data_IF_720648870352
#
_entry.id   IF_720648870352
#
_cell.length_a   1.000
_cell.length_b   1.000
_cell.length_c   1.000
_cell.angle_alpha   90.00
_cell.angle_beta   90.00
_cell.angle_gamma   90.00
#
_symmetry.space_group_name_H-M   'P 1'
#
loop_
_entity.id
_entity.type
_entity.pdbx_description
1 polymer ?
#
# COMPACT_ATOMS: atom_id res chain seq x y z
N UNK A 1 -2.39 -23.66 -6.62
CA UNK A 1 -1.80 -22.81 -6.69
C UNK A 1 -2.06 -21.50 -7.02
N UNK A 2 -1.30 -21.85 -8.89
CA UNK A 2 -1.36 -20.60 -9.33
C UNK A 2 -2.72 -19.86 -9.59
N UNK A 3 -3.84 -20.61 -9.88
CA UNK A 3 -5.00 -19.35 -9.54
C UNK A 3 -5.52 -19.12 -8.50
N UNK A 4 -4.75 -19.47 -7.20
CA UNK A 4 -5.20 -18.93 -6.03
C UNK A 4 -3.82 -17.80 -5.78
N UNK A 5 -3.09 -17.88 -6.42
CA UNK A 5 -2.08 -16.69 -6.52
C UNK A 5 -2.81 -15.41 -7.13
N UNK A 6 -3.35 -15.80 -8.32
CA UNK A 6 -4.25 -14.69 -8.91
C UNK A 6 -5.32 -14.38 -8.05
N UNK A 7 -5.85 -15.40 -7.68
CA UNK A 7 -7.38 -14.82 -6.83
C UNK A 7 -6.77 -13.60 -5.30
N UNK A 8 -5.75 -13.97 -5.10
CA UNK A 8 -5.18 -13.26 -4.17
C UNK A 8 -4.78 -11.70 -4.49
N UNK A 9 -4.82 -11.26 -6.04
CA UNK A 9 -3.91 -10.13 -6.43
C UNK A 9 -2.60 -10.12 -6.12
N UNK A 10 -1.80 -11.64 -5.93
CA UNK A 10 -0.05 -11.84 -5.94
C UNK A 10 0.21 -12.62 -7.24
N UNK A 11 -0.19 -12.38 -8.08
CA UNK A 11 0.42 -13.45 -9.36
C UNK A 11 1.46 -12.43 -10.22
N UNK A 12 2.74 -13.17 -10.01
CA UNK A 12 3.18 -14.30 -8.93
C UNK A 12 4.01 -13.19 -7.42
N UNK A 13 4.57 -14.24 -6.85
CA UNK A 13 5.63 -13.39 -5.72
C UNK A 13 6.09 -14.58 -4.80
N UNK A 14 7.53 -13.89 -4.46
CA UNK A 14 8.28 -14.96 -3.76
C UNK A 14 6.92 -15.69 -2.39
N UNK A 15 6.07 -14.50 -2.23
CA UNK A 15 5.66 -14.54 -1.18
C UNK A 15 4.96 -16.30 -0.89
N UNK A 16 4.69 -16.79 -1.79
CA UNK A 16 3.38 -17.71 -2.76
C UNK A 16 4.48 -19.08 -2.61
N UNK A 17 6.04 -18.56 -2.91
CA UNK A 17 7.08 -19.45 -3.04
C UNK A 17 7.82 -20.43 -2.19
N UNK A 18 7.30 -22.06 -1.93
CA UNK A 18 8.51 -22.86 -0.69
C UNK A 18 10.27 -22.17 -0.85
N UNK A 19 10.50 -21.93 -1.56
CA UNK A 19 11.85 -21.61 -2.07
C UNK A 19 12.20 -19.75 -2.04
N UNK A 20 11.48 -19.02 -2.18
CA UNK A 20 11.02 -17.49 -2.59
C UNK A 20 11.79 -17.27 -3.29
N UNK A 21 12.17 -18.58 -4.37
CA UNK A 21 12.97 -17.89 -5.79
C UNK A 21 12.21 -18.47 -7.02
N UNK A 22 11.41 -19.66 -6.83
CA UNK A 22 11.12 -20.31 -8.09
C UNK A 22 9.78 -20.55 -8.11
N UNK A 23 8.82 -20.25 -9.45
CA UNK A 23 7.78 -20.44 -9.26
C UNK A 23 7.06 -22.17 -9.30
N UNK A 24 8.03 -23.35 -9.88
CA UNK A 24 7.82 -24.44 -9.17
C UNK A 24 7.51 -24.48 -8.14
N UNK A 25 7.77 -24.26 -7.32
CA UNK A 25 7.46 -24.54 -5.63
C UNK A 25 6.58 -23.53 -5.13
N UNK A 26 5.70 -22.99 -6.02
CA UNK A 26 4.37 -22.21 -5.42
C UNK A 26 3.86 -23.24 -4.47
N UNK A 27 3.04 -22.68 -3.79
CA UNK A 27 2.04 -23.57 -2.79
C UNK A 27 0.73 -22.34 -1.62
N UNK A 28 0.48 -21.34 -3.05
CA UNK A 28 -0.40 -20.77 -2.21
C UNK A 28 -1.50 -21.42 -1.06
N UNK A 29 -1.94 -22.44 -1.19
CA UNK A 29 -3.33 -22.78 -0.80
C UNK A 29 -2.40 -23.68 0.44
N UNK A 30 -1.44 -23.65 0.41
CA UNK A 30 -0.81 -24.19 1.97
C UNK A 30 -0.62 -22.57 2.82
N UNK A 31 -0.43 -21.41 2.71
CA UNK A 31 -0.48 -20.50 3.13
C UNK A 31 -1.50 -19.69 3.51
N UNK A 32 -1.71 -19.31 4.69
CA UNK A 32 -2.79 -18.28 5.17
C UNK A 32 -2.21 -17.06 5.03
N UNK A 33 -2.94 -16.14 4.21
CA UNK A 33 -2.53 -14.94 4.19
C UNK A 33 -3.31 -13.94 5.38
N UNK A 34 -2.13 -12.99 6.08
CA UNK A 34 -2.41 -12.15 6.72
C UNK A 34 -3.81 -11.17 6.04
N UNK A 35 -3.51 -10.90 5.40
CA UNK A 35 -4.28 -9.04 4.32
C UNK A 35 -5.79 -9.99 4.12
N UNK A 36 -5.68 -11.58 3.67
CA UNK A 36 -6.78 -11.88 3.63
C UNK A 36 -8.13 -12.25 4.77
N UNK A 37 -7.05 -12.55 5.71
CA UNK A 37 -7.98 -12.50 7.66
C UNK A 37 -8.20 -11.30 7.62
N UNK A 38 -7.35 -10.08 7.76
CA UNK A 38 -7.77 -8.46 8.13
C UNK A 38 -9.16 -8.40 7.35
N UNK A 39 -9.03 -8.95 5.58
CA UNK A 39 -9.90 -8.36 4.94
C UNK A 39 -11.10 -8.67 5.21
N UNK A 40 -11.23 -9.97 6.21
CA UNK A 40 -12.54 -10.59 6.39
C UNK A 40 -12.93 -10.04 7.32
N UNK A 41 -12.33 -9.34 8.33
CA UNK A 41 -12.65 -8.53 10.05
C UNK A 41 -13.10 -7.52 9.37
N UNK A 42 -12.50 -6.89 8.37
CA UNK A 42 -12.51 -5.93 8.10
C UNK A 42 -14.26 -5.71 7.49
N UNK A 43 -14.58 -6.41 6.74
CA UNK A 43 -15.95 -7.13 5.90
C UNK A 43 -17.10 -7.30 7.09
N UNK A 44 -16.65 -8.15 8.27
CA UNK A 44 -17.57 -8.16 9.22
C UNK A 44 -17.57 -7.03 10.04
N UNK A 45 -17.22 -5.94 10.23
CA UNK A 45 -16.92 -4.82 10.81
C UNK A 45 -18.38 -3.96 9.80
N UNK A 46 -17.98 -3.90 8.26
CA UNK A 46 -18.69 -2.57 7.80
C UNK A 46 -20.17 -3.54 7.36
N UNK A 47 -20.79 -4.70 7.71
CA UNK A 47 -21.79 -5.28 7.84
C UNK A 47 -22.22 -5.38 8.72
N UNK A 48 -21.46 -5.43 10.15
CA UNK A 48 -22.48 -4.84 11.56
C UNK A 48 -22.42 -3.45 11.14
N UNK A 49 -21.99 -2.81 10.90
CA UNK A 49 -22.46 -1.23 10.70
C UNK A 49 -23.67 -0.90 10.00
N UNK A 50 -23.32 -1.46 8.44
CA UNK A 50 -24.93 -1.95 7.72
C UNK A 50 -26.15 -2.39 8.13
N UNK A 51 -25.98 -3.38 9.14
CA UNK A 51 -26.73 -3.69 9.95
C UNK A 51 -27.58 -2.93 10.75
N UNK A 52 -26.88 -2.04 11.58
CA UNK A 52 -27.35 -0.96 12.64
C UNK A 52 -28.56 -0.08 11.88
N UNK A 53 -28.32 0.29 10.36
CA UNK A 53 -29.08 1.04 9.35
C UNK A 53 -30.40 -0.25 8.70
N UNK A 54 -30.13 -1.82 8.55
CA UNK A 54 -31.11 -2.64 8.20
C UNK A 54 -31.66 -3.64 9.37
N UNK A 55 -31.08 -4.84 9.63
CA UNK A 55 -31.39 -5.41 10.37
C UNK A 55 -30.89 -5.91 11.42
N UNK A 56 -30.99 -4.91 12.55
CA UNK A 56 -30.48 -4.43 14.08
C UNK A 56 -30.29 -5.85 14.65
N UNK A 57 -30.92 -6.94 14.25
CA UNK A 57 -30.71 -8.50 14.86
C UNK A 57 -29.44 -9.06 14.95
N UNK A 58 -28.96 -8.61 13.42
CA UNK A 58 -27.50 -9.45 12.96
C UNK A 58 -25.70 -8.26 13.73
N UNK A 59 -26.61 -7.78 14.77
CA UNK A 59 -25.37 -6.48 15.07
C UNK A 59 -24.79 -7.78 16.15
N UNK A 60 -25.29 -7.98 16.72
CA UNK A 60 -24.58 -8.40 17.96
C UNK A 60 -23.60 -9.70 17.56
N UNK A 61 -24.58 -10.44 15.96
CA UNK A 61 -23.74 -11.63 15.52
C UNK A 61 -22.56 -10.89 15.14
N UNK A 62 -22.55 -10.04 14.20
CA UNK A 62 -21.52 -9.69 13.13
C UNK A 62 -20.35 -8.65 14.09
N UNK A 63 -20.66 -8.62 15.36
CA UNK A 63 -19.58 -8.26 16.30
C UNK A 63 -19.06 -10.06 16.72
N UNK A 64 -19.78 -10.13 17.24
CA UNK A 64 -19.01 -11.53 17.45
C UNK A 64 -18.07 -12.00 16.56
N UNK A 65 -18.66 -12.15 15.31
CA UNK A 65 -17.62 -12.62 14.12
C UNK A 65 -16.37 -11.69 14.04
N UNK A 66 -16.88 -10.63 14.06
CA UNK A 66 -15.72 -9.57 13.91
C UNK A 66 -14.46 -10.15 15.23
N UNK A 67 -14.58 -10.14 16.06
CA UNK A 67 -14.10 -10.81 17.68
C UNK A 67 -13.30 -11.40 17.37
N UNK A 68 -14.24 -12.46 16.87
CA UNK A 68 -13.28 -13.63 17.05
C UNK A 68 -12.34 -14.17 15.90
N UNK A 69 -12.15 -13.04 14.69
CA UNK A 69 -11.85 -13.20 13.53
C UNK A 69 -10.17 -12.33 13.96
N UNK A 70 -10.41 -11.08 14.85
CA UNK A 70 -9.78 -10.23 15.40
C UNK A 70 -8.58 -11.50 16.53
N UNK A 71 -9.41 -11.88 17.17
CA UNK A 71 -8.37 -12.83 18.65
C UNK A 71 -7.54 -13.89 17.16
N UNK A 72 -8.50 -14.09 16.19
CA UNK A 72 -7.50 -15.24 15.35
C UNK A 72 -5.93 -14.77 14.65
N UNK A 73 -6.56 -13.62 14.14
CA UNK A 73 -5.52 -12.83 13.70
C UNK A 73 -4.29 -12.68 14.63
N UNK A 74 -4.59 -11.84 16.11
CA UNK A 74 -3.46 -11.98 17.13
C UNK A 74 -3.00 -13.17 17.27
N UNK A 75 -3.71 -14.38 18.07
CA UNK A 75 -3.06 -15.80 17.84
C UNK A 75 -2.15 -16.12 17.09
N UNK A 76 -2.84 -16.20 15.51
CA UNK A 76 -2.25 -17.13 13.85
C UNK A 76 -1.13 -16.18 13.61
N UNK A 77 -1.27 -15.21 13.34
CA UNK A 77 -0.48 -14.22 12.86
C UNK A 77 0.59 -13.43 13.29
N UNK A 78 0.26 -12.98 13.93
CA UNK A 78 1.14 -12.11 15.07
C UNK A 78 2.42 -12.74 15.51
N UNK A 79 3.72 -12.07 15.53
CA UNK A 79 5.11 -12.74 16.19
C UNK A 79 5.44 -11.55 17.19
N UNK A 80 5.25 -12.37 18.01
CA UNK A 80 5.75 -11.75 19.48
C UNK A 80 7.33 -11.88 20.03
N UNK A 81 8.03 -12.28 18.94
CA UNK A 81 9.11 -12.03 18.81
C UNK A 81 9.95 -11.44 17.74
N UNK A 82 8.73 -11.11 16.52
CA UNK A 82 9.24 -10.21 15.72
C UNK A 82 8.27 -8.97 15.69
N UNK A 83 7.44 -8.76 16.64
CA UNK A 83 7.03 -7.61 16.76
C UNK A 83 5.75 -7.18 15.25
N UNK A 84 5.69 -8.21 14.84
CA UNK A 84 4.69 -7.78 13.31
C UNK A 84 3.83 -8.89 12.64
N UNK A 85 3.03 -8.86 12.26
CA UNK A 85 2.27 -9.97 11.63
C UNK A 85 2.75 -10.83 10.25
N UNK A 86 2.33 -11.87 10.27
CA UNK A 86 2.92 -12.46 9.28
C UNK A 86 1.91 -13.58 8.85
N UNK A 87 2.19 -14.05 7.61
CA UNK A 87 1.53 -15.22 7.04
C UNK A 87 1.95 -16.61 8.01
N UNK A 88 0.85 -17.40 7.92
CA UNK A 88 1.18 -18.72 8.19
C UNK A 88 1.37 -19.96 7.48
N UNK A 89 2.32 -20.73 7.58
CA UNK A 89 2.66 -21.70 6.72
C UNK A 89 1.96 -23.27 7.55
N UNK A 90 0.99 -23.38 6.91
CA UNK A 90 -0.13 -24.82 7.39
C UNK A 90 1.36 -26.37 7.10
N UNK A 91 2.38 -26.00 5.85
CA UNK A 91 2.81 -27.50 5.77
C UNK A 91 4.18 -27.35 6.95
N UNK A 92 4.53 -26.21 7.22
CA UNK A 92 5.47 -26.05 8.04
C UNK A 92 5.43 -25.95 9.58
N UNK A 93 3.72 -25.24 9.90
CA UNK A 93 3.19 -24.61 10.64
C UNK A 93 4.25 -24.40 11.46
N UNK A 94 4.30 -22.63 11.41
CA UNK A 94 5.37 -21.70 11.20
C UNK A 94 4.95 -19.88 10.32
N UNK A 95 5.11 -19.19 10.97
CA UNK A 95 5.15 -18.34 10.59
C UNK A 95 5.98 -18.00 9.19
N UNK A 96 5.64 -16.85 8.23
CA UNK A 96 6.99 -17.03 7.43
C UNK A 96 7.37 -16.00 7.59
N UNK A 97 8.40 -15.38 8.77
CA UNK A 97 8.84 -14.60 8.91
C UNK A 97 9.91 -14.03 7.99
N UNK A 98 9.39 -13.09 7.45
CA UNK A 98 9.53 -11.59 6.21
C UNK A 98 8.37 -10.89 5.94
N UNK A 99 9.39 -9.80 5.46
CA UNK A 99 8.53 -8.74 5.01
C UNK A 99 7.70 -8.38 3.63
N UNK A 100 6.32 -8.37 3.73
CA UNK A 100 5.50 -8.15 2.64
C UNK A 100 4.52 -6.85 3.41
N UNK A 101 4.22 -6.21 2.87
CA UNK A 101 3.07 -4.89 2.55
C UNK A 101 2.10 -5.46 3.17
N UNK A 102 1.13 -6.70 3.30
CA UNK A 102 0.42 -7.72 3.98
C UNK A 102 0.90 -7.30 5.37
N UNK A 103 1.96 -7.47 6.02
CA UNK A 103 1.91 -6.98 7.34
C UNK A 103 1.15 -6.09 8.20
N UNK A 104 1.10 -5.29 7.27
CA UNK A 104 0.45 -4.13 7.99
C UNK A 104 -0.88 -3.90 7.34
N UNK A 105 -1.47 -4.41 6.97
CA UNK A 105 -3.19 -5.04 6.87
C UNK A 105 -4.07 -5.44 7.68
N UNK A 106 -3.34 -5.99 8.91
CA UNK A 106 -4.00 -5.47 10.17
C UNK A 106 -4.32 -4.42 11.48
N UNK A 107 -3.27 -3.27 10.82
CA UNK A 107 -3.40 -2.00 10.97
C UNK A 107 -4.13 -1.21 10.25
N UNK A 108 -3.86 -1.13 8.85
CA UNK A 108 -4.89 -0.67 8.22
C UNK A 108 -6.42 -0.94 8.30
N UNK A 109 -6.77 -2.29 8.37
CA UNK A 109 -7.97 -2.71 8.71
C UNK A 109 -8.36 -2.37 10.37
N UNK A 110 -8.05 -1.90 11.09
CA UNK A 110 -8.30 -1.97 12.47
C UNK A 110 -8.70 -3.05 13.09
N UNK A 111 -8.14 -4.08 12.43
CA UNK A 111 -8.41 -5.96 12.61
C UNK A 111 -7.75 -6.02 14.01
N UNK A 112 -7.20 -5.43 14.67
CA UNK A 112 -6.58 -5.92 16.20
C UNK A 112 -6.79 -4.97 17.83
N UNK A 113 -6.52 -5.27 18.68
CA UNK A 113 -6.96 -5.52 20.07
C UNK A 113 -6.79 -3.91 20.29
N UNK A 114 -7.91 -2.82 19.95
CA UNK A 114 -7.80 -1.91 20.72
C UNK A 114 -7.23 -1.11 22.01
N UNK A 115 -6.82 -2.12 22.56
CA UNK A 115 -6.00 -2.06 23.56
C UNK A 115 -4.67 -2.02 23.56
N UNK A 116 -3.99 -2.97 22.70
CA UNK A 116 -2.45 -3.02 22.12
C UNK A 116 -1.85 -1.76 21.12
N UNK A 117 -2.01 -1.10 21.83
CA UNK A 117 -1.35 0.59 21.45
C UNK A 117 0.10 0.38 21.05
N UNK A 118 0.70 -0.65 21.64
CA UNK A 118 1.92 -0.96 20.92
C UNK A 118 2.56 -1.42 19.94
N UNK A 119 0.92 -2.20 19.03
CA UNK A 119 1.17 -2.68 17.79
C UNK A 119 1.65 -1.83 16.46
N UNK A 120 1.38 -0.56 16.36
CA UNK A 120 1.60 0.40 15.46
C UNK A 120 2.92 0.92 15.86
N UNK A 121 3.49 0.62 16.60
CA UNK A 121 5.05 0.75 16.53
C UNK A 121 5.73 -0.26 16.47
N UNK A 122 5.46 -1.40 17.08
CA UNK A 122 6.15 -2.48 16.82
C UNK A 122 6.38 -2.87 15.19
N UNK A 123 4.89 -2.84 14.46
CA UNK A 123 5.13 -2.83 13.06
C UNK A 123 6.32 -1.71 11.89
N UNK A 124 6.37 -0.59 12.86
CA UNK A 124 7.33 0.61 12.25
C UNK A 124 8.49 0.38 12.94
N UNK A 125 8.91 -0.05 13.92
CA UNK A 125 10.29 -1.23 14.70
C UNK A 125 10.86 -2.30 13.43
N UNK A 126 9.98 -2.76 13.15
CA UNK A 126 9.90 -4.10 12.26
C UNK A 126 10.57 -3.68 10.81
N UNK A 127 10.00 -2.68 10.37
CA UNK A 127 10.46 -1.76 9.14
C UNK A 127 11.92 -1.11 9.24
N UNK A 128 11.92 -0.30 10.39
CA UNK A 128 13.13 0.20 10.44
C UNK A 128 14.34 -0.42 10.49
N UNK A 129 14.06 -2.09 11.43
CA UNK A 129 15.46 -2.89 11.41
C UNK A 129 15.49 -3.48 9.97
N UNK A 130 14.17 -3.58 9.40
CA UNK A 130 14.25 -4.48 8.29
C UNK A 130 14.99 -3.18 6.75
N UNK A 131 15.28 -1.87 7.12
CA UNK A 131 15.68 -0.95 6.57
C UNK A 131 14.63 -0.90 5.08
N UNK A 132 13.73 -0.47 5.43
CA UNK A 132 12.31 -1.14 4.19
C UNK A 132 12.00 0.93 4.27
N UNK A 133 12.31 1.59 5.23
CA UNK A 133 12.29 3.00 5.43
C UNK A 133 13.24 3.74 4.31
N UNK A 134 14.49 3.11 4.40
CA UNK A 134 15.43 3.87 3.79
C UNK A 134 15.93 3.82 2.46
N UNK A 135 14.29 3.69 1.34
CA UNK A 135 14.35 3.46 0.33
C UNK A 135 13.42 4.95 -0.25
N UNK A 136 13.90 5.66 -1.12
CA UNK A 136 13.38 7.42 -1.65
C UNK A 136 12.38 7.05 -2.35
N UNK A 137 11.54 6.23 -2.95
CA UNK A 137 10.72 6.29 -3.99
C UNK A 137 9.46 5.61 -3.40
N UNK A 138 9.54 5.04 -2.06
CA UNK A 138 8.63 4.14 -1.49
C UNK A 138 8.79 2.95 -0.05
N UNK A 139 7.77 2.01 -0.27
CA UNK A 139 8.59 0.86 0.29
C UNK A 139 8.48 -0.37 -0.82
N UNK A 140 9.45 -1.38 -1.09
CA UNK A 140 8.96 -2.37 -1.61
C UNK A 140 8.01 -3.66 -1.32
N UNK A 141 7.66 -4.13 -2.41
CA UNK A 141 6.83 -4.96 -2.52
C UNK A 141 7.31 -6.74 -1.55
N UNK A 142 8.94 -6.78 -1.54
CA UNK A 142 9.56 -7.39 -0.56
C UNK A 142 10.60 -7.52 -0.42
N UNK A 143 11.78 -8.10 0.03
CA UNK A 143 12.95 -7.77 -0.07
C UNK A 143 13.74 -9.40 -0.83
N UNK A 144 12.86 -9.96 -1.80
CA UNK A 144 13.61 -10.56 -2.21
C UNK A 144 14.09 -10.35 -3.54
N UNK A 145 15.32 -10.64 -3.78
CA UNK A 145 15.87 -9.88 -4.99
C UNK A 145 15.93 -10.60 -6.19
N UNK A 146 16.21 -12.25 -6.07
CA UNK A 146 16.05 -13.10 -6.78
C UNK A 146 14.81 -13.66 -7.51
N UNK A 147 13.60 -13.42 -6.76
CA UNK A 147 12.37 -14.01 -7.69
C UNK A 147 12.45 -13.60 -9.26
N UNK A 148 12.72 -12.68 -9.84
CA UNK A 148 12.01 -11.70 -10.98
C UNK A 148 10.76 -11.58 -11.25
N UNK A 149 10.47 -12.08 -10.06
CA UNK A 149 8.45 -11.50 -10.33
C UNK A 149 8.10 -10.08 -10.17
N UNK A 150 6.76 -10.00 -10.35
CA UNK A 150 6.38 -8.79 -10.46
C UNK A 150 5.78 -7.98 -9.50
N UNK A 151 4.95 -9.18 -8.14
CA UNK A 151 4.85 -8.43 -6.98
C UNK A 151 6.22 -8.87 -5.88
N UNK A 152 7.46 -8.58 -6.35
CA UNK A 152 8.70 -8.60 -5.53
C UNK A 152 9.39 -7.33 -5.75
N UNK A 153 10.37 -7.27 -5.22
CA UNK A 153 11.46 -6.47 -5.30
C UNK A 153 12.14 -6.38 -6.99
N UNK A 154 12.26 -5.16 -7.26
CA UNK A 154 12.52 -3.96 -6.46
C UNK A 154 10.76 -2.71 -6.75
N UNK A 155 9.92 -4.00 -7.28
CA UNK A 155 8.64 -2.99 -7.71
C UNK A 155 8.06 -2.07 -5.77
N UNK A 156 7.66 -1.48 -6.51
CA UNK A 156 6.49 -1.11 -5.64
C UNK A 156 5.28 -0.14 -6.20
N UNK A 157 3.95 -0.97 -5.69
CA UNK A 157 3.06 -0.56 -6.31
C UNK A 157 2.03 0.07 -5.37
N UNK A 158 0.76 0.78 -5.75
CA UNK A 158 0.05 1.79 -5.69
C UNK A 158 -1.04 1.45 -4.09
N UNK A 159 -1.42 0.14 -4.20
CA UNK A 159 -2.09 -0.26 -3.14
C UNK A 159 -1.72 -0.81 -2.11
N UNK A 160 -0.30 -1.18 -2.24
CA UNK A 160 0.89 -1.80 -1.19
C UNK A 160 1.38 -0.36 -0.33
N UNK A 161 1.48 0.93 -1.21
CA UNK A 161 2.38 2.04 -0.46
C UNK A 161 0.60 2.49 0.14
N UNK A 162 -0.44 2.46 -0.34
CA UNK A 162 -1.74 2.83 0.54
C UNK A 162 -1.82 2.36 1.63
N UNK A 163 -2.03 0.87 1.64
CA UNK A 163 -2.24 0.00 2.57
C UNK A 163 -1.14 0.48 3.88
N UNK A 164 -0.22 0.99 3.72
CA UNK A 164 1.16 0.98 4.40
C UNK A 164 0.78 2.38 5.36
N UNK A 165 0.34 3.49 4.64
CA UNK A 165 0.39 4.90 4.68
C UNK A 165 -1.06 4.68 5.35
N UNK A 166 -1.67 4.32 4.91
CA UNK A 166 -3.36 4.42 5.46
C UNK A 166 -3.52 3.79 6.76
N UNK A 167 -2.74 2.77 7.31
CA UNK A 167 -2.52 1.87 7.82
C UNK A 167 -2.11 2.64 9.54
N UNK A 168 -0.70 3.21 9.02
CA UNK A 168 -0.02 4.31 9.72
C UNK A 168 -1.24 5.46 9.88
N UNK A 169 -1.43 6.06 9.39
CA UNK A 169 -2.34 7.46 9.69
C UNK A 169 -3.43 7.04 10.39
N UNK A 170 -4.11 5.69 10.21
CA UNK A 170 -5.34 5.16 10.74
C UNK A 170 -4.82 4.85 12.14
N UNK A 171 -3.80 4.84 12.68
CA UNK A 171 -3.28 4.32 14.21
C UNK A 171 -3.43 5.79 15.20
N UNK A 172 -3.18 4.79 16.50
CA UNK A 172 -3.52 6.07 17.76
C UNK A 172 -2.57 6.52 17.78
N UNK A 173 -1.15 6.62 17.26
CA UNK A 173 0.21 6.97 17.92
C UNK A 173 0.38 7.91 16.51
N UNK A 174 1.09 9.90 17.22
CA UNK A 174 1.40 10.57 16.66
C UNK A 174 2.96 10.74 16.10
N UNK A 175 3.20 9.94 16.42
CA UNK A 175 5.00 9.21 15.43
C UNK A 175 4.51 8.53 13.91
N UNK A 176 4.06 7.49 14.68
CA UNK A 176 3.49 6.32 13.33
C UNK A 176 2.24 7.24 11.88
N UNK A 177 1.92 8.15 13.19
CA UNK A 177 1.00 9.28 11.77
C UNK A 177 1.80 10.18 10.89
N UNK A 178 2.82 11.11 11.66
CA UNK A 178 3.89 11.58 10.79
C UNK A 178 4.77 11.23 9.94
N UNK A 179 5.39 9.75 10.53
CA UNK A 179 5.64 9.04 9.32
C UNK A 179 5.01 8.22 8.07
N UNK A 180 3.34 7.81 8.32
CA UNK A 180 2.69 7.99 7.25
C UNK A 180 2.88 9.14 6.46
N UNK A 181 2.57 10.52 6.93
CA UNK A 181 2.66 11.33 6.17
C UNK A 181 3.89 11.39 5.31
N UNK A 182 5.11 11.13 5.99
CA UNK A 182 6.60 11.35 5.31
C UNK A 182 6.76 10.11 4.38
N UNK A 183 5.71 9.05 4.46
CA UNK A 183 5.82 7.90 3.30
C UNK A 183 5.18 8.31 2.11
N UNK A 184 3.79 8.92 2.67
CA UNK A 184 2.96 9.56 1.31
C UNK A 184 3.35 10.58 0.25
N UNK A 185 4.71 11.53 1.02
CA UNK A 185 5.49 12.58 0.46
C UNK A 185 6.33 11.55 -0.56
N UNK A 186 6.71 10.85 0.43
CA UNK A 186 8.14 10.36 -0.63
C UNK A 186 7.39 9.36 -1.67
N UNK A 187 6.40 8.92 -1.76
CA UNK A 187 5.63 8.09 -2.91
C UNK A 187 5.02 9.23 -4.01
N UNK A 188 4.51 10.28 -3.18
CA UNK A 188 3.78 11.19 -4.27
C UNK A 188 4.81 11.79 -5.14
N UNK A 189 6.07 12.28 -4.35
CA UNK A 189 7.00 12.88 -5.15
C UNK A 189 7.94 11.51 -6.18
N UNK A 190 7.47 10.43 -5.64
CA UNK A 190 8.22 9.54 -6.36
C UNK A 190 7.57 9.41 -8.15
N UNK A 191 6.09 9.22 -8.19
CA UNK A 191 5.24 9.11 -9.07
C UNK A 191 5.51 10.38 -9.66
N UNK A 192 5.16 11.35 -9.48
CA UNK A 192 5.42 13.00 -9.94
C UNK A 192 7.14 12.69 -11.04
N UNK A 193 7.67 12.33 -10.54
CA UNK A 193 9.06 12.47 -11.31
C UNK A 193 8.75 11.57 -12.54
N UNK A 194 8.33 10.32 -11.94
CA UNK A 194 8.35 9.11 -13.32
C UNK A 194 7.18 9.92 -13.81
N UNK A 195 6.14 10.71 -13.96
CA UNK A 195 5.31 11.66 -14.82
C UNK A 195 6.11 12.31 -15.19
N UNK A 196 6.80 12.85 -14.67
CA UNK A 196 7.29 14.30 -15.81
C UNK A 196 8.39 13.84 -16.63
N UNK A 197 9.18 12.41 -16.29
CA UNK A 197 10.12 12.12 -17.36
C UNK A 197 9.22 10.84 -18.43
N UNK A 198 8.11 10.59 -18.63
CA UNK A 198 7.29 9.95 -19.10
C UNK A 198 6.36 10.37 -19.99
N UNK A 199 5.44 11.47 -19.48
CA UNK A 199 4.35 12.01 -19.47
C UNK A 199 3.11 10.54 -18.55
N UNK A 200 3.49 9.57 -18.14
CA UNK A 200 1.92 8.57 -17.98
C UNK A 200 2.44 8.14 -16.33
N UNK A 201 1.47 8.07 -15.51
CA UNK A 201 1.18 7.16 -14.56
C UNK A 201 1.46 5.51 -14.80
N UNK A 202 1.84 4.88 -14.23
CA UNK A 202 2.43 3.25 -14.16
C UNK A 202 1.64 2.54 -12.86
N UNK A 203 1.36 1.14 -13.65
CA UNK A 203 0.86 0.05 -12.86
C UNK A 203 1.76 0.26 -11.24
N UNK A 204 3.27 -0.07 -12.01
CA UNK A 204 3.86 -0.06 -10.85
C UNK A 204 5.24 0.67 -10.80
N UNK A 205 6.34 1.16 -9.65
CA UNK A 205 7.58 1.53 -10.08
C UNK A 205 8.48 1.36 -8.99
N UNK A 206 9.73 1.08 -10.18
CA UNK A 206 11.38 0.80 -9.00
C UNK A 206 11.11 2.05 -8.17
N UNK A 207 11.24 1.18 -6.94
CA UNK A 207 11.71 2.37 -5.69
C UNK A 207 12.78 1.93 -5.61
N UNK A 208 13.96 1.74 -6.19
CA UNK A 208 15.18 1.40 -5.70
C UNK A 208 16.18 2.79 -6.68
N UNK A 209 17.16 3.72 -6.06
CA UNK A 209 17.91 4.34 -6.55
C UNK A 209 17.15 5.93 -6.37
N UNK A 210 17.80 6.78 -6.92
CA UNK A 210 17.48 8.63 -6.90
C UNK A 210 16.64 9.22 -7.41
N UNK A 211 16.37 8.41 -9.08
CA UNK A 211 15.40 8.70 -9.53
C UNK A 211 14.65 7.55 -9.86
N UNK A 212 13.19 7.79 -9.77
CA UNK A 212 12.22 6.55 -9.82
C UNK A 212 11.89 6.33 -11.60
N UNK A 213 11.38 5.41 -12.02
CA UNK A 213 11.31 5.14 -12.91
C UNK A 213 10.29 3.72 -13.00
N UNK A 214 9.72 3.26 -14.37
CA UNK A 214 8.16 2.50 -14.21
C UNK A 214 9.16 0.84 -13.73
N UNK A 215 8.33 0.37 -13.10
CA UNK A 215 8.60 -0.74 -12.77
C UNK A 215 8.69 -1.98 -13.52
N UNK A 216 9.66 -2.86 -13.46
CA UNK A 216 9.14 -4.54 -14.32
C UNK A 216 9.39 -5.80 -14.01
N UNK A 217 9.21 -6.47 -14.45
CA UNK A 217 9.36 -8.27 -14.03
C UNK A 217 7.79 -8.83 -14.37
N UNK A 218 7.87 -10.16 -13.99
CA UNK A 218 6.67 -11.00 -14.09
C UNK A 218 6.75 -10.81 -15.60
N UNK A 219 4.88 -11.93 -15.89
CA UNK A 219 4.67 -12.36 -17.36
C UNK A 219 4.46 -11.02 -18.41
N UNK A 220 4.11 -9.94 -17.98
CA UNK A 220 3.82 -8.73 -19.16
C UNK A 220 4.23 -7.65 -18.75
N UNK A 221 4.72 -6.76 -20.03
CA UNK A 221 4.89 -5.28 -19.51
C UNK A 221 4.52 -4.85 -18.45
N UNK A 222 5.02 -3.59 -18.29
CA UNK A 222 4.73 -2.63 -17.33
C UNK A 222 3.66 -1.72 -18.03
N UNK A 223 2.55 -1.15 -17.32
CA UNK A 223 1.40 -0.95 -18.03
C UNK A 223 1.09 0.80 -17.59
N UNK A 224 0.71 1.48 -18.21
CA UNK A 224 0.22 2.70 -18.33
C UNK A 224 -1.16 3.83 -17.65
N UNK A 225 -1.39 4.78 -17.34
CA UNK A 225 -2.94 5.10 -17.48
C UNK A 225 -3.15 4.58 -16.08
N UNK A 226 -2.58 4.30 -14.86
CA UNK A 226 -3.34 2.85 -14.46
C UNK A 226 -3.99 3.00 -12.81
N UNK A 227 -5.36 2.89 -12.91
CA UNK A 227 -6.07 2.95 -12.24
C UNK A 227 -5.87 3.11 -10.64
N UNK A 228 -5.35 1.87 -10.20
CA UNK A 228 -5.08 2.28 -9.18
C UNK A 228 -4.36 3.19 -8.52
N UNK A 229 -3.48 3.60 -9.75
CA UNK A 229 -2.16 4.88 -9.01
C UNK A 229 -2.69 5.94 -8.99
N UNK A 230 -3.63 6.24 -9.92
CA UNK A 230 -4.60 7.69 -10.23
C UNK A 230 -5.12 7.66 -8.59
N UNK A 231 -6.09 6.64 -8.33
CA UNK A 231 -6.82 6.66 -7.29
C UNK A 231 -6.12 6.88 -5.77
N UNK A 232 -4.95 6.24 -5.91
CA UNK A 232 -3.89 6.40 -4.54
C UNK A 232 -3.79 7.72 -4.69
N UNK A 233 -2.70 8.45 -5.53
CA UNK A 233 -2.09 9.72 -5.90
C UNK A 233 -3.14 10.75 -5.34
N UNK A 234 -4.39 10.47 -6.09
CA UNK A 234 -5.30 11.45 -5.98
C UNK A 234 -6.16 11.05 -4.45
N UNK A 235 -6.00 10.35 -3.67
CA UNK A 235 -6.35 10.27 -1.97
C UNK A 235 -5.63 10.89 -1.07
N UNK A 236 -4.27 10.56 -1.59
CA UNK A 236 -3.03 11.17 -0.66
C UNK A 236 -3.28 12.57 -1.22
N UNK A 237 -3.19 13.41 -2.17
CA UNK A 237 -2.80 14.30 -1.92
C UNK A 237 -4.14 14.87 -1.88
N UNK A 238 -5.49 14.42 -1.34
CA UNK A 238 -6.49 15.02 -1.01
C UNK A 238 -6.62 15.15 0.40
N UNK A 239 -5.69 14.13 0.92
CA UNK A 239 -5.25 13.87 2.26
C UNK A 239 -4.03 14.85 2.99
N UNK A 240 -3.79 15.09 2.56
CA UNK A 240 -2.12 15.94 2.78
C UNK A 240 -2.29 17.18 2.03
N UNK A 241 -3.17 17.58 1.72
CA UNK A 241 -2.77 18.55 0.80
C UNK A 241 -2.28 20.54 1.38
N UNK A 242 -2.90 20.19 2.07
CA UNK A 242 -1.83 21.42 3.44
C UNK A 242 -0.92 21.42 3.63
N UNK A 243 -0.20 19.96 3.87
CA UNK A 243 1.26 19.84 4.09
C UNK A 243 1.96 19.21 3.13
N UNK A 244 1.24 18.78 1.49
CA UNK A 244 1.99 18.77 0.49
C UNK A 244 2.66 20.02 -0.09
N UNK A 245 4.10 19.69 -0.28
CA UNK A 245 4.95 21.11 -1.76
C UNK A 245 5.93 19.73 -2.40
N UNK A 246 5.85 20.49 -3.53
CA UNK A 246 7.55 20.25 -4.78
C UNK A 246 8.15 20.63 -3.81
N UNK A 247 9.62 19.90 -3.57
CA UNK A 247 10.70 20.78 -3.05
C UNK A 247 10.86 22.24 -4.52
N UNK A 248 10.95 23.48 -4.05
CA UNK A 248 11.84 24.08 -5.01
C UNK A 248 13.11 23.26 -5.75
N UNK A 249 13.35 22.75 -6.65
CA UNK A 249 14.35 22.86 -7.29
C UNK A 249 15.17 24.04 -7.55
N UNK A 250 16.21 24.20 -7.16
CA UNK A 250 17.46 25.09 -7.82
C UNK A 250 17.68 24.91 -9.21
N UNK A 251 16.38 24.95 -10.09
CA UNK A 251 16.45 24.79 -11.65
C UNK A 251 16.75 26.48 -11.78
N UNK A 252 18.11 27.36 -12.58
CA UNK A 252 18.55 28.10 -13.13
C UNK A 252 17.76 28.28 -14.28
N UNK A 253 16.15 28.20 -14.44
CA UNK A 253 15.43 28.41 -15.92
C UNK A 253 16.20 30.08 -16.17
N UNK A 254 16.52 30.04 -17.51
CA UNK A 254 16.67 30.99 -18.10
C UNK A 254 15.40 30.99 -18.76
N UNK A 255 14.52 31.49 -17.86
CA UNK A 255 13.44 31.83 -18.11
C UNK A 255 13.50 33.36 -18.55
N UNK A 256 12.86 34.07 -19.67
CA UNK A 256 12.34 35.88 -19.65
C UNK A 256 11.11 35.84 -18.79
N UNK A 257 11.03 37.07 -18.50
CA UNK A 257 10.05 37.77 -17.38
C UNK A 257 8.34 37.42 -17.82
N UNK A 258 7.95 36.38 -17.39
CA UNK A 258 6.45 36.67 -17.28
C UNK A 258 5.60 37.21 -16.42
N UNK A 259 4.29 38.16 -17.00
CA UNK A 259 3.79 39.36 -16.03
C UNK A 259 3.49 38.76 -14.94
N UNK A 260 3.15 39.35 -13.96
CA UNK A 260 2.41 39.27 -12.38
C UNK A 260 0.97 38.84 -12.58
N UNK A 261 0.38 37.95 -12.11
CA UNK A 261 -0.69 37.54 -11.99
C UNK A 261 -1.10 37.41 -10.01
N UNK A 262 -2.12 38.18 -10.13
CA UNK A 262 -2.57 37.86 -8.62
C UNK A 262 -3.04 37.08 -7.82
N UNK A 263 -3.32 36.75 -6.34
CA UNK A 263 -3.76 35.63 -6.14
C UNK A 263 -5.28 35.04 -5.98
N UNK A 264 -5.79 35.45 -6.77
CA UNK A 264 -7.19 34.99 -7.15
C UNK A 264 -7.33 33.46 -8.33
N UNK A 265 -6.00 33.21 -8.77
CA UNK A 265 -5.93 31.89 -9.78
C UNK A 265 -5.41 30.64 -8.97
N UNK A 266 -6.08 30.80 -7.37
CA UNK A 266 -5.35 29.39 -6.99
C UNK A 266 -6.26 28.54 -7.41
N UNK A 267 -7.62 28.89 -6.58
CA UNK A 267 -8.97 28.03 -7.28
C UNK A 267 -9.02 27.49 -7.97
N UNK A 268 -8.69 28.27 -9.66
CA UNK A 268 -9.15 27.84 -10.42
C UNK A 268 -8.09 26.67 -11.33
N UNK A 269 -6.64 26.78 -11.23
CA UNK A 269 -5.91 25.79 -11.01
C UNK A 269 -6.22 24.24 -10.77
N UNK A 270 -6.50 24.35 -9.54
CA UNK A 270 -7.29 22.68 -9.31
C UNK A 270 -8.27 22.34 -9.30
N UNK A 271 -9.16 23.04 -9.99
CA UNK A 271 -10.24 22.56 -10.63
C UNK A 271 -10.27 22.55 -12.16
N UNK A 272 -9.01 23.25 -12.83
CA UNK A 272 -8.28 22.95 -14.42
C UNK A 272 -7.47 21.14 -14.29
N UNK A 273 -6.63 21.37 -13.07
CA UNK A 273 -6.52 20.03 -12.96
C UNK A 273 -7.30 18.89 -12.61
N UNK A 274 -8.18 19.10 -11.93
CA UNK A 274 -9.58 18.27 -11.48
C UNK A 274 -9.89 17.71 -13.00
N UNK A 275 -10.30 18.69 -13.97
CA UNK A 275 -10.93 18.79 -15.34
C UNK A 275 -9.75 18.00 -16.10
N UNK A 276 -8.58 18.56 -16.14
CA UNK A 276 -7.65 18.07 -17.11
C UNK A 276 -7.42 16.34 -16.80
N UNK A 277 -7.53 15.75 -15.69
CA UNK A 277 -7.25 14.56 -15.10
C UNK A 277 -8.08 13.78 -15.17
N UNK A 278 -9.64 13.99 -15.40
CA UNK A 278 -11.12 13.31 -15.49
C UNK A 278 -10.81 13.38 -16.95
N UNK A 279 -10.82 14.27 -18.09
CA UNK A 279 -10.56 14.58 -19.13
C UNK A 279 -10.09 13.27 -20.08
N UNK A 280 -8.77 12.53 -19.35
CA UNK A 280 -7.86 12.03 -20.17
C UNK A 280 -8.32 10.27 -19.67
N UNK A 281 -9.31 10.52 -18.45
CA UNK A 281 -9.47 8.87 -17.97
C UNK A 281 -10.87 8.73 -18.76
N UNK A 282 -11.84 9.83 -19.79
CA UNK A 282 -12.77 9.15 -20.19
C UNK A 282 -12.11 8.68 -21.97
N UNK A 283 -11.29 8.45 -22.39
CA UNK A 283 -11.06 8.16 -23.56
C UNK A 283 -10.58 6.91 -23.58
N UNK A 284 -10.70 6.44 -22.28
CA UNK A 284 -9.67 4.44 -22.08
C UNK A 284 -10.96 4.08 -21.96
N UNK A 285 -11.96 4.45 -21.25
CA UNK A 285 -13.51 3.30 -21.25
C UNK A 285 -14.90 3.71 -22.35
N UNK A 286 -13.85 3.64 -23.76
CA UNK A 286 -15.64 3.15 -24.68
C UNK A 286 -14.45 2.08 -25.16
#
# INVERSE_FOLDING_TARGET
DLASAAESGWDFSSRWFRDRRTMQSIETTNIVPVDLNALLCWNANILKYLATISDKKKVAELEKKKESISEALNAIFYNDTEKSWFDYNLRTNSHKVIFYPSNVMPLFTQCYSELDYGKATDIVNFMKRSKLLDYQNGVPTSLETNSGEKWDFPNGWAPLQHIIIEGMRKSNNPDVQELAYKLAKKWVLANYHVYQATNQMWDKIDIVGTIPKPGSGGEYNVQDGFGWTNGVILDLLATYYDRMSVPKTDQKVNSAPMPHITPLFWNSIMLIIFIIFISHSYNHFI
#
